data_IF_307364595592
#
_entry.id   IF_307364595592
#
_cell.length_a   1.000
_cell.length_b   1.000
_cell.length_c   1.000
_cell.angle_alpha   90.00
_cell.angle_beta   90.00
_cell.angle_gamma   90.00
#
_symmetry.space_group_name_H-M   'P 1'
#
loop_
_entity.id
_entity.type
_entity.pdbx_description
1 polymer ?
#
# COMPACT_ATOMS: atom_id res chain seq x y z
N UNK A 1 41.77 -19.76 10.56
CA UNK A 1 41.65 -20.61 12.23
C UNK A 1 41.25 -21.09 12.65
N UNK A 2 40.56 -22.71 13.44
CA UNK A 2 39.52 -22.54 14.64
C UNK A 2 38.87 -21.21 15.34
N UNK A 3 37.93 -21.72 15.93
CA UNK A 3 37.51 -20.27 16.75
C UNK A 3 38.40 -20.60 17.68
N UNK A 4 38.68 -21.16 18.81
CA UNK A 4 39.95 -21.14 19.90
C UNK A 4 41.03 -20.01 19.88
N UNK A 5 41.70 -20.65 18.06
CA UNK A 5 43.04 -20.45 17.89
C UNK A 5 42.60 -19.03 17.64
N UNK A 6 41.53 -18.38 17.12
CA UNK A 6 41.32 -16.87 16.94
C UNK A 6 41.03 -16.37 18.31
N UNK A 7 40.57 -16.78 18.77
CA UNK A 7 39.87 -15.80 20.23
C UNK A 7 41.11 -16.40 21.52
N UNK A 8 42.42 -16.89 21.08
CA UNK A 8 43.54 -16.76 21.55
C UNK A 8 44.39 -15.65 21.27
N UNK A 9 44.86 -15.83 19.83
CA UNK A 9 45.09 -14.49 19.09
C UNK A 9 44.44 -13.51 19.29
N UNK A 10 43.06 -13.42 19.49
CA UNK A 10 42.91 -12.07 20.00
C UNK A 10 42.74 -11.32 21.33
N UNK A 11 43.05 -12.78 22.21
CA UNK A 11 43.64 -12.31 23.41
C UNK A 11 45.05 -11.87 23.80
N UNK A 12 46.24 -12.25 23.13
CA UNK A 12 47.44 -12.19 22.70
C UNK A 12 47.58 -10.51 21.73
N UNK A 13 46.40 -10.15 21.12
CA UNK A 13 46.21 -9.03 20.69
C UNK A 13 46.09 -7.74 21.63
N UNK A 14 44.95 -8.16 22.16
CA UNK A 14 44.34 -7.34 23.66
C UNK A 14 45.40 -7.00 24.20
N UNK A 15 46.20 -7.67 25.01
CA UNK A 15 47.57 -7.50 25.58
C UNK A 15 48.42 -6.63 25.31
N UNK A 16 48.32 -6.24 24.09
CA UNK A 16 49.28 -5.30 23.15
C UNK A 16 48.09 -3.78 22.68
N UNK A 17 46.92 -3.75 23.47
CA UNK A 17 46.15 -2.64 23.50
C UNK A 17 45.67 -2.81 21.67
N UNK A 18 45.80 -4.29 21.68
CA UNK A 18 45.14 -4.40 20.05
C UNK A 18 43.39 -4.94 20.23
N UNK A 19 42.62 -3.76 20.24
CA UNK A 19 41.22 -4.55 20.12
C UNK A 19 41.01 -5.94 18.91
N UNK A 20 40.93 -7.06 18.70
CA UNK A 20 40.46 -8.00 17.98
C UNK A 20 39.49 -8.61 17.95
N UNK A 21 38.66 -8.91 17.09
CA UNK A 21 37.23 -10.29 17.51
C UNK A 21 37.90 -11.22 16.66
N UNK A 22 37.26 -12.56 16.70
CA UNK A 22 37.41 -13.71 16.02
C UNK A 22 37.07 -13.52 14.60
N UNK A 23 35.62 -13.05 14.30
CA UNK A 23 35.40 -12.73 13.16
C UNK A 23 35.86 -11.60 12.37
N UNK A 24 36.89 -10.70 12.36
CA UNK A 24 38.07 -10.12 12.36
C UNK A 24 39.18 -10.94 11.31
N UNK A 25 39.29 -11.92 11.62
CA UNK A 25 39.96 -12.97 11.07
C UNK A 25 39.36 -13.54 9.81
N UNK A 26 39.80 -13.85 8.38
CA UNK A 26 39.03 -14.06 7.32
C UNK A 26 39.36 -15.78 7.32
N UNK A 27 37.93 -16.43 7.02
CA UNK A 27 37.54 -17.85 7.29
C UNK A 27 37.98 -18.18 8.59
N UNK A 28 37.59 -17.85 10.09
CA UNK A 28 37.34 -18.08 10.99
C UNK A 28 36.25 -19.61 11.09
N UNK A 29 36.59 -20.67 11.22
CA UNK A 29 35.57 -21.60 11.16
C UNK A 29 34.49 -21.72 12.39
N UNK A 30 33.54 -21.76 12.46
CA UNK A 30 31.85 -21.60 13.29
C UNK A 30 31.55 -20.24 13.43
N UNK A 31 32.68 -19.35 13.15
CA UNK A 31 32.39 -17.85 14.23
C UNK A 31 31.34 -17.40 13.99
N UNK A 32 30.59 -17.26 13.06
CA UNK A 32 28.96 -17.01 12.94
C UNK A 32 27.84 -17.92 13.28
N UNK A 33 28.30 -19.03 13.75
CA UNK A 33 27.37 -20.09 15.19
C UNK A 33 27.62 -19.77 16.30
N UNK A 34 28.95 -19.32 16.77
CA UNK A 34 29.28 -19.23 17.70
C UNK A 34 28.82 -17.66 19.05
N UNK A 35 29.19 -17.76 20.17
CA UNK A 35 28.62 -17.05 20.83
C UNK A 35 29.94 -16.90 21.71
N UNK A 36 30.48 -15.18 21.70
CA UNK A 36 30.91 -14.32 22.67
C UNK A 36 31.02 -14.68 24.04
N UNK A 37 32.21 -14.34 24.68
CA UNK A 37 32.54 -15.16 26.09
C UNK A 37 31.31 -13.80 27.06
N UNK A 38 30.95 -12.57 26.46
CA UNK A 38 29.38 -12.24 27.20
C UNK A 38 28.10 -12.81 26.91
N UNK A 39 28.09 -14.16 26.40
CA UNK A 39 26.58 -13.98 26.04
C UNK A 39 26.28 -13.97 24.48
N UNK A 40 26.77 -13.08 23.78
CA UNK A 40 26.11 -12.34 22.38
C UNK A 40 26.98 -13.19 21.22
N UNK A 41 25.97 -13.29 20.16
CA UNK A 41 26.92 -14.26 19.21
C UNK A 41 27.78 -13.12 18.50
N UNK A 42 28.34 -13.49 17.89
CA UNK A 42 29.87 -12.89 17.45
C UNK A 42 28.58 -12.30 15.67
N UNK A 43 28.16 -13.04 15.48
CA UNK A 43 27.12 -12.30 14.53
C UNK A 43 26.99 -10.92 14.82
N UNK A 44 25.87 -10.71 15.51
CA UNK A 44 25.44 -9.46 16.32
C UNK A 44 26.34 -8.19 16.70
N UNK A 45 27.50 -8.43 17.34
CA UNK A 45 29.08 -7.80 17.19
C UNK A 45 28.91 -7.23 15.94
N UNK A 46 29.33 -8.05 14.66
CA UNK A 46 29.53 -8.36 13.84
C UNK A 46 28.90 -6.75 12.88
N UNK A 47 27.07 -7.34 13.26
CA UNK A 47 26.15 -6.54 12.69
C UNK A 47 26.04 -4.95 13.28
N UNK A 48 26.53 -5.05 14.53
CA UNK A 48 26.36 -3.47 14.99
C UNK A 48 27.66 -2.89 14.64
N UNK A 49 28.83 -2.94 14.26
CA UNK A 49 30.06 -2.88 13.75
C UNK A 49 29.74 -2.34 12.58
N UNK A 50 29.30 -3.05 11.82
CA UNK A 50 28.59 -2.29 10.32
C UNK A 50 27.36 -1.13 10.48
N UNK A 51 26.87 -1.33 11.60
CA UNK A 51 26.22 0.02 11.44
C UNK A 51 26.46 1.30 12.12
N UNK A 52 27.45 0.88 13.05
CA UNK A 52 28.53 1.99 13.59
C UNK A 52 29.51 2.26 12.17
N UNK A 53 30.18 1.67 11.67
CA UNK A 53 30.95 2.12 10.42
C UNK A 53 30.20 3.11 9.72
N UNK A 54 28.67 2.53 9.34
CA UNK A 54 27.89 3.57 8.10
C UNK A 54 27.78 4.91 9.01
N UNK A 55 27.39 4.49 10.52
CA UNK A 55 26.92 5.86 11.43
C UNK A 55 27.96 6.67 10.97
N UNK A 56 29.83 6.32 11.14
CA UNK A 56 30.65 7.34 10.75
C UNK A 56 30.91 7.64 9.44
N UNK A 57 30.89 7.09 9.10
CA UNK A 57 30.45 7.05 7.27
C UNK A 57 29.70 8.79 6.80
N UNK A 58 28.41 8.32 7.83
CA UNK A 58 27.47 9.30 7.20
C UNK A 58 27.57 10.69 8.22
N UNK A 59 28.54 10.26 9.52
CA UNK A 59 27.99 11.05 10.33
C UNK A 59 26.54 11.05 11.41
N UNK A 60 26.51 10.26 11.54
CA UNK A 60 25.10 10.26 12.25
C UNK A 60 25.14 9.41 13.19
N UNK A 61 24.11 9.37 14.21
CA UNK A 61 23.98 8.40 15.41
C UNK A 61 23.23 7.29 15.16
N UNK A 62 23.43 6.16 14.81
CA UNK A 62 22.64 4.91 14.29
C UNK A 62 21.85 4.59 15.58
N UNK A 63 22.20 4.60 16.71
CA UNK A 63 21.43 4.22 17.94
C UNK A 63 20.06 5.16 17.51
N UNK A 64 20.36 6.39 17.28
CA UNK A 64 18.95 7.29 17.11
C UNK A 64 18.44 6.73 15.82
N UNK A 65 17.01 6.75 16.18
CA UNK A 65 16.08 6.48 15.05
C UNK A 65 16.03 7.48 13.91
N UNK A 66 16.76 8.58 13.86
CA UNK A 66 17.26 9.71 12.86
C UNK A 66 18.06 9.25 12.04
N UNK A 67 19.39 8.79 12.97
CA UNK A 67 20.36 8.02 12.58
C UNK A 67 20.21 7.00 11.40
N UNK A 68 19.39 6.06 12.37
CA UNK A 68 19.50 4.95 11.59
C UNK A 68 18.75 4.59 10.33
N UNK A 69 17.48 5.54 10.43
CA UNK A 69 17.25 5.97 9.25
C UNK A 69 17.86 6.46 8.04
N UNK A 70 18.90 7.19 8.38
CA UNK A 70 19.84 7.88 7.62
C UNK A 70 20.53 6.43 6.83
N UNK A 71 20.96 5.35 7.49
CA UNK A 71 21.88 4.25 7.05
C UNK A 71 21.04 3.31 6.21
N UNK A 72 19.76 2.85 6.89
CA UNK A 72 19.26 1.97 6.42
C UNK A 72 18.65 2.00 4.80
N UNK A 73 18.91 2.89 3.71
CA UNK A 73 19.51 3.02 2.29
C UNK A 73 20.62 2.21 2.00
N UNK A 74 21.54 2.15 3.32
CA UNK A 74 22.34 1.08 2.85
C UNK A 74 22.81 -0.71 3.60
N UNK A 75 21.60 -0.48 4.14
CA UNK A 75 21.52 -1.68 4.62
C UNK A 75 21.45 -2.96 3.51
N UNK A 76 22.12 -2.99 2.51
CA UNK A 76 22.31 -3.87 1.50
C UNK A 76 22.77 -5.35 1.03
N UNK A 77 22.78 -6.02 0.03
CA UNK A 77 23.32 -7.36 0.09
C UNK A 77 24.73 -7.05 -0.16
N UNK A 78 24.72 -5.55 -0.99
CA UNK A 78 26.26 -5.28 -1.50
C UNK A 78 26.91 -4.96 -0.54
N UNK A 79 26.52 -4.12 0.58
CA UNK A 79 26.83 -3.47 1.61
C UNK A 79 27.46 -4.42 2.88
N UNK A 80 26.93 -5.40 3.02
CA UNK A 80 27.41 -6.66 3.63
C UNK A 80 28.13 -7.66 3.20
N UNK A 81 28.45 -7.71 1.90
CA UNK A 81 29.52 -8.08 0.73
C UNK A 81 30.82 -7.28 0.71
N UNK A 82 30.77 -6.41 0.36
CA UNK A 82 31.73 -5.50 -0.04
C UNK A 82 32.42 -3.97 1.03
N UNK A 83 31.04 -4.11 1.85
CA UNK A 83 31.83 -2.54 2.96
C UNK A 83 32.84 -3.16 4.31
N UNK A 84 34.04 -2.84 4.20
CA UNK A 84 34.75 -2.86 5.46
C UNK A 84 34.46 -1.94 6.51
N UNK A 85 34.03 -3.27 7.55
CA UNK A 85 33.25 -2.79 8.87
C UNK A 85 34.82 -2.04 9.91
N UNK A 86 35.95 -2.35 9.42
CA UNK A 86 37.24 -1.71 10.68
C UNK A 86 38.31 -1.69 9.13
N UNK A 87 39.56 -1.36 9.99
CA UNK A 87 40.88 -1.05 9.34
C UNK A 87 41.38 -2.15 8.57
N UNK A 88 41.13 -3.50 9.22
CA UNK A 88 41.12 -4.66 8.57
C UNK A 88 40.79 -5.11 7.01
N UNK A 89 40.00 -4.82 6.69
CA UNK A 89 39.00 -4.74 5.50
C UNK A 89 38.34 -6.30 5.83
N UNK A 90 37.72 -6.13 7.28
CA UNK A 90 36.12 -7.35 7.31
C UNK A 90 35.45 -6.93 6.73
N UNK A 91 34.75 -7.99 6.06
CA UNK A 91 33.50 -7.60 5.58
C UNK A 91 32.58 -8.95 6.07
N UNK A 92 31.26 -8.46 6.04
CA UNK A 92 29.85 -9.58 6.74
C UNK A 92 29.26 -10.46 5.30
N UNK A 93 29.96 -10.92 4.60
CA UNK A 93 29.73 -12.16 3.77
C UNK A 93 29.00 -13.08 4.51
N UNK A 94 29.81 -13.54 5.19
CA UNK A 94 29.83 -14.66 6.64
C UNK A 94 28.73 -14.64 6.95
N UNK A 95 27.99 -13.54 7.61
CA UNK A 95 26.81 -12.98 8.49
C UNK A 95 25.85 -13.48 7.22
N UNK A 96 25.96 -12.71 5.87
CA UNK A 96 24.69 -13.03 5.07
C UNK A 96 24.59 -14.81 4.65
N UNK A 97 25.55 -15.57 4.97
CA UNK A 97 25.57 -16.61 4.61
C UNK A 97 24.33 -17.50 5.65
N UNK A 98 24.85 -17.14 7.10
CA UNK A 98 23.62 -17.50 8.37
C UNK A 98 22.51 -17.05 7.97
N UNK A 99 22.11 -16.04 7.34
CA UNK A 99 20.50 -15.53 7.61
C UNK A 99 20.16 -15.52 6.13
N UNK A 100 20.06 -16.65 5.08
CA UNK A 100 19.85 -16.87 3.75
C UNK A 100 19.79 -15.60 2.74
N UNK A 101 21.05 -15.14 2.94
CA UNK A 101 21.52 -13.89 2.33
C UNK A 101 20.22 -12.70 2.55
N UNK A 102 19.62 -12.71 3.32
CA UNK A 102 18.43 -11.37 4.11
C UNK A 102 19.61 -10.74 4.62
N UNK A 103 19.66 -9.63 4.01
CA UNK A 103 20.67 -8.70 4.99
C UNK A 103 20.06 -7.69 6.46
N UNK A 104 18.55 -7.79 5.73
CA UNK A 104 17.33 -7.45 6.83
C UNK A 104 17.20 -8.32 8.34
N UNK A 105 17.55 -9.46 8.18
CA UNK A 105 17.53 -10.26 9.27
C UNK A 105 17.97 -10.08 10.45
N UNK A 106 19.89 -10.26 10.15
CA UNK A 106 20.69 -9.52 11.28
C UNK A 106 20.43 -8.53 11.96
N UNK A 107 20.09 -7.62 11.30
CA UNK A 107 19.64 -5.96 12.02
C UNK A 107 18.58 -6.10 12.76
N UNK A 108 17.24 -6.74 12.07
CA UNK A 108 16.25 -6.99 13.39
C UNK A 108 16.43 -8.14 14.37
N UNK A 109 17.34 -8.99 14.09
CA UNK A 109 17.39 -9.85 15.34
C UNK A 109 18.65 -9.19 16.66
N UNK A 110 19.33 -7.77 15.94
CA UNK A 110 20.17 -7.29 16.51
C UNK A 110 19.04 -6.05 17.24
N UNK A 111 18.51 -5.44 17.06
CA UNK A 111 17.53 -4.24 17.29
C UNK A 111 16.61 -4.83 18.40
N UNK A 112 16.05 -6.31 17.79
CA UNK A 112 15.45 -6.69 18.95
C UNK A 112 16.08 -7.39 20.34
N UNK A 113 17.05 -7.49 20.26
CA UNK A 113 18.02 -8.43 21.55
C UNK A 113 19.23 -7.33 22.09
N UNK A 114 19.70 -6.26 21.37
CA UNK A 114 20.48 -5.07 21.60
C UNK A 114 19.84 -4.37 22.26
N UNK A 115 19.53 -4.12 23.62
CA UNK A 115 19.29 -2.42 24.65
C UNK A 115 19.82 -1.28 23.93
N UNK A 116 20.55 -0.86 22.97
CA UNK A 116 20.90 0.05 23.01
C UNK A 116 20.34 0.68 21.42
N UNK A 117 19.35 -0.39 20.73
CA UNK A 117 18.17 -0.14 19.81
C UNK A 117 16.88 -0.04 20.02
N UNK A 118 16.67 0.14 21.59
CA UNK A 118 15.42 0.22 22.19
C UNK A 118 14.07 1.12 21.95
N UNK A 119 15.21 2.75 21.17
CA UNK A 119 14.50 3.59 20.78
C UNK A 119 13.79 3.41 19.49
N UNK A 120 14.52 2.52 18.70
CA UNK A 120 14.72 1.82 17.14
C UNK A 120 13.22 1.12 16.95
N UNK A 121 13.16 -0.32 18.18
CA UNK A 121 12.58 -1.31 18.64
C UNK A 121 10.85 -0.22 19.07
N UNK A 122 10.89 0.66 19.67
CA UNK A 122 9.72 1.09 20.19
C UNK A 122 8.90 1.69 19.00
N UNK A 123 9.90 2.35 18.02
CA UNK A 123 9.28 2.95 16.51
C UNK A 123 8.36 1.83 15.57
N UNK A 124 9.30 0.95 15.97
CA UNK A 124 8.04 -0.88 15.13
C UNK A 124 9.13 -0.60 13.70
N UNK A 125 10.37 -0.83 13.38
CA UNK A 125 10.28 -1.37 12.11
C UNK A 125 10.54 -2.87 11.75
N UNK A 126 10.41 -3.35 10.46
CA UNK A 126 9.92 -5.10 10.30
C UNK A 126 10.82 -4.58 8.82
N UNK A 127 10.68 -6.23 7.91
CA UNK A 127 11.62 -6.45 6.97
C UNK A 127 11.23 -5.89 5.53
N UNK A 128 10.02 -5.29 6.15
CA UNK A 128 9.40 -4.54 4.80
C UNK A 128 9.97 -3.06 4.82
N UNK A 129 10.47 -2.74 5.77
CA UNK A 129 11.03 -1.31 5.77
C UNK A 129 12.76 -1.20 5.52
N UNK A 130 13.10 -2.39 5.11
CA UNK A 130 14.89 -2.03 4.17
C UNK A 130 14.64 -2.27 2.70
N UNK A 131 15.38 -1.88 2.30
CA UNK A 131 15.80 -1.90 0.93
C UNK A 131 15.27 -3.48 0.63
N UNK A 132 14.95 -3.14 -1.02
CA UNK A 132 14.81 -4.28 -1.46
C UNK A 132 14.21 -5.70 -0.72
N UNK A 133 13.27 -5.44 0.14
CA UNK A 133 12.68 -6.17 0.83
C UNK A 133 11.85 -7.17 0.17
N UNK A 134 11.93 -8.74 0.26
CA UNK A 134 11.49 -10.12 -0.78
C UNK A 134 10.25 -9.94 -0.59
N UNK A 135 9.68 -10.43 -2.12
CA UNK A 135 8.16 -10.64 -2.44
C UNK A 135 7.73 -10.97 -1.15
N UNK A 136 7.81 -12.25 -0.60
CA UNK A 136 7.37 -12.77 0.48
C UNK A 136 6.50 -11.88 1.18
N UNK A 137 7.38 -10.84 1.85
CA UNK A 137 6.71 -9.79 2.76
C UNK A 137 5.66 -9.26 2.58
N UNK A 138 5.22 -9.31 1.49
CA UNK A 138 3.60 -8.56 0.60
C UNK A 138 3.09 -9.51 -0.35
N UNK A 139 3.34 -11.18 -0.80
CA UNK A 139 2.73 -11.55 -0.92
C UNK A 139 2.98 -13.08 -0.20
N UNK A 140 1.73 -13.58 -0.10
CA UNK A 140 2.10 -15.32 0.20
C UNK A 140 2.38 -16.44 -1.29
N UNK A 141 2.39 -17.76 -0.83
CA UNK A 141 2.49 -18.38 -1.64
C UNK A 141 1.68 -18.72 -2.39
N UNK A 142 0.09 -18.78 -2.61
CA UNK A 142 -0.57 -17.89 -3.87
C UNK A 142 -0.65 -17.24 -4.79
N UNK A 143 0.26 -16.13 -3.93
CA UNK A 143 0.36 -14.45 -4.86
C UNK A 143 -0.48 -13.76 -4.45
N UNK A 144 -1.05 -13.80 -3.54
CA UNK A 144 -2.62 -12.61 -1.92
C UNK A 144 -1.72 -11.87 -1.80
N UNK A 145 -1.97 -10.95 -1.32
CA UNK A 145 -1.11 -10.29 -0.52
C UNK A 145 -1.62 -10.56 1.11
N UNK A 146 -0.44 -10.42 1.70
CA UNK A 146 -0.45 -11.18 3.18
C UNK A 146 -0.85 -10.01 3.86
N UNK A 147 -0.62 -10.16 5.20
CA UNK A 147 -1.70 -9.16 6.55
C UNK A 147 -0.78 -8.36 6.70
N UNK A 148 0.85 -8.26 6.50
CA UNK A 148 1.60 -7.04 6.92
C UNK A 148 1.41 -6.22 5.12
N UNK A 149 1.07 -6.72 3.97
CA UNK A 149 1.05 -5.77 3.08
C UNK A 149 -0.32 -5.07 3.08
N UNK A 150 -1.50 -5.75 4.01
CA UNK A 150 -2.67 -5.00 4.22
C UNK A 150 -1.89 -4.10 5.33
N UNK A 151 -1.62 -4.41 6.11
CA UNK A 151 -1.51 -3.67 7.59
C UNK A 151 -0.27 -2.10 7.13
N UNK A 152 0.81 -2.14 5.94
CA UNK A 152 1.34 -1.33 5.97
C UNK A 152 0.08 -1.08 4.60
N UNK A 153 -0.58 -0.92 3.98
CA UNK A 153 -2.18 -0.46 3.02
C UNK A 153 -2.69 0.53 3.91
N UNK A 154 -3.29 -0.02 5.32
CA UNK A 154 -3.66 0.60 6.29
C UNK A 154 -3.21 1.56 7.11
N UNK A 155 -1.95 1.51 7.27
CA UNK A 155 -1.07 2.72 7.66
C UNK A 155 -1.05 3.95 6.61
N UNK A 156 -1.04 3.56 5.27
CA UNK A 156 -1.64 4.85 4.02
C UNK A 156 -2.72 5.54 4.49
N UNK A 157 -3.55 4.66 4.84
CA UNK A 157 -4.79 5.27 4.85
C UNK A 157 -4.90 5.85 6.10
N UNK A 158 -4.66 5.38 7.43
CA UNK A 158 -4.41 6.24 8.58
C UNK A 158 -4.04 7.68 8.50
N UNK A 159 -2.56 7.44 7.76
CA UNK A 159 -1.93 8.86 7.35
C UNK A 159 -1.99 9.54 6.58
N UNK A 160 -3.34 9.35 5.40
CA UNK A 160 -4.03 10.20 4.68
C UNK A 160 -4.82 11.05 5.17
N UNK A 161 -6.01 9.96 6.29
CA UNK A 161 -6.83 10.72 7.49
C UNK A 161 -6.10 12.35 7.88
N UNK A 162 -5.19 11.69 8.35
CA UNK A 162 -4.31 12.71 9.93
C UNK A 162 -3.93 13.61 8.76
N UNK A 163 -3.53 13.75 7.26
CA UNK A 163 -3.40 14.71 6.40
C UNK A 163 -4.58 15.16 5.50
N UNK A 164 -6.10 14.84 6.22
CA UNK A 164 -6.81 15.15 5.36
C UNK A 164 -8.05 16.11 5.98
N UNK A 165 -7.87 17.31 6.05
CA UNK A 165 -8.61 18.89 6.84
C UNK A 165 -10.04 18.57 6.21
N UNK A 166 -11.56 18.28 7.22
CA UNK A 166 -12.95 18.22 6.80
C UNK A 166 -12.77 19.77 5.59
N UNK A 167 -13.91 19.70 5.22
CA UNK A 167 -14.43 20.95 4.42
C UNK A 167 -15.05 21.99 5.21
N UNK A 168 -14.66 23.42 5.71
CA UNK A 168 -15.46 24.16 6.59
C UNK A 168 -14.58 23.66 8.15
N UNK A 169 -13.75 23.08 8.48
CA UNK A 169 -13.40 22.46 9.75
C UNK A 169 -12.04 22.44 9.48
N UNK A 170 -11.22 22.75 11.10
CA UNK A 170 -10.32 22.70 11.10
C UNK A 170 -9.78 20.98 11.85
N UNK A 171 -10.66 20.33 11.82
CA UNK A 171 -10.66 18.94 11.99
C UNK A 171 -9.84 17.91 11.02
N UNK A 172 -9.48 16.76 11.45
CA UNK A 172 -8.78 15.77 10.58
C UNK A 172 -9.78 14.97 10.10
N UNK A 173 -9.77 14.66 8.91
CA UNK A 173 -10.80 13.53 8.68
C UNK A 173 -10.29 11.94 9.65
N UNK A 174 -11.57 11.19 9.97
CA UNK A 174 -10.95 10.06 10.48
C UNK A 174 -11.83 8.39 9.55
N UNK A 175 -10.52 7.87 9.56
CA UNK A 175 -11.14 7.11 8.21
C UNK A 175 -12.08 5.99 8.62
N UNK A 176 -12.73 6.01 10.22
CA UNK A 176 -13.86 5.18 10.75
C UNK A 176 -15.35 5.80 10.60
N UNK A 177 -14.93 6.77 10.02
CA UNK A 177 -16.50 7.24 9.80
C UNK A 177 -16.73 7.21 8.56
N UNK A 178 -17.83 6.63 7.75
CA UNK A 178 -17.53 6.90 6.09
C UNK A 178 -18.11 8.44 5.29
N UNK A 179 -18.43 8.89 6.27
CA UNK A 179 -18.76 10.47 5.50
C UNK A 179 -17.48 11.09 5.50
N UNK A 180 -16.45 10.69 6.22
CA UNK A 180 -14.91 11.50 6.81
C UNK A 180 -14.11 10.86 5.65
N UNK A 181 -14.24 9.18 5.39
CA UNK A 181 -13.50 8.11 4.37
C UNK A 181 -13.77 8.69 2.97
N UNK A 182 -14.88 9.28 2.54
CA UNK A 182 -14.90 9.80 1.14
C UNK A 182 -14.30 10.87 0.89
N UNK A 183 -13.96 11.58 1.51
CA UNK A 183 -12.28 12.75 0.89
C UNK A 183 -11.05 11.98 1.63
N UNK A 184 -11.00 10.61 1.92
CA UNK A 184 -9.56 10.04 2.15
C UNK A 184 -9.57 9.46 0.84
N UNK A 185 -10.84 8.60 0.16
CA UNK A 185 -10.88 8.25 -0.86
C UNK A 185 -10.37 9.05 -2.17
N UNK A 186 -10.31 9.98 -2.17
CA UNK A 186 -10.04 11.52 -3.18
C UNK A 186 -8.97 11.51 -3.05
N UNK A 187 -7.91 11.67 -2.34
CA UNK A 187 -6.68 11.51 -1.83
C UNK A 187 -5.77 9.79 -2.53
N UNK A 188 -6.74 9.20 -2.20
CA UNK A 188 -6.24 7.85 -2.82
C UNK A 188 -5.81 7.52 -4.46
N UNK A 189 -4.87 8.67 -5.03
CA UNK A 189 -4.64 8.57 -6.39
C UNK A 189 -2.72 8.04 -6.77
N UNK A 190 -3.00 7.35 -7.63
CA UNK A 190 -1.55 6.61 -7.58
C UNK A 190 0.04 7.42 -7.83
N UNK A 191 -0.08 8.53 -8.23
CA UNK A 191 0.78 9.42 -7.94
C UNK A 191 1.39 9.69 -6.52
N UNK A 192 0.15 9.57 -5.54
CA UNK A 192 0.01 10.60 -3.99
C UNK A 192 0.69 8.72 -3.71
N UNK A 193 0.21 7.84 -3.66
CA UNK A 193 0.22 6.51 -3.00
C UNK A 193 1.79 6.28 -3.52
N UNK A 194 2.14 6.47 -4.03
CA UNK A 194 3.41 5.88 -4.87
C UNK A 194 4.84 6.71 -4.16
N UNK A 195 4.45 8.57 -4.11
CA UNK A 195 5.23 8.88 -3.43
C UNK A 195 5.08 9.34 -2.05
N UNK A 196 4.32 8.97 -0.66
CA UNK A 196 4.16 9.14 0.01
C UNK A 196 4.68 7.75 0.79
N UNK A 197 5.31 8.05 1.88
CA UNK A 197 6.25 7.26 3.14
C UNK A 197 4.93 6.89 3.85
N UNK A 198 4.82 5.71 4.22
CA UNK A 198 3.76 5.04 5.15
C UNK A 198 4.24 5.11 6.68
N UNK A 199 5.24 5.37 6.95
CA UNK A 199 5.73 4.87 8.12
C UNK A 199 6.92 6.17 8.18
N UNK A 200 7.54 5.56 9.57
CA UNK A 200 9.30 6.45 9.72
C UNK A 200 10.03 6.53 8.99
N UNK A 201 10.30 5.22 8.72
CA UNK A 201 11.70 4.67 8.08
C UNK A 201 11.40 4.74 6.50
N UNK A 202 10.20 5.42 6.00
CA UNK A 202 10.34 5.96 4.81
C UNK A 202 9.73 5.14 3.40
N UNK A 203 8.92 3.60 4.00
CA UNK A 203 8.54 2.69 3.05
C UNK A 203 7.65 2.87 2.96
N UNK A 204 7.64 3.28 1.23
CA UNK A 204 6.47 3.36 -0.07
C UNK A 204 5.89 2.15 -0.28
N UNK A 205 4.67 2.74 -0.91
CA UNK A 205 3.61 1.45 -1.56
C UNK A 205 3.52 0.92 -2.56
N UNK A 206 4.98 1.49 -3.48
CA UNK A 206 5.11 1.12 -4.61
C UNK A 206 5.19 -0.43 -4.69
N UNK A 207 6.37 -0.84 -3.70
CA UNK A 207 6.08 -2.49 -3.81
C UNK A 207 4.93 -3.02 -3.80
N UNK A 208 4.31 -3.18 -2.68
CA UNK A 208 2.82 -3.20 -2.29
C UNK A 208 1.53 -3.35 -3.49
N UNK A 209 1.50 -2.37 -4.25
CA UNK A 209 1.08 -1.55 -5.16
C UNK A 209 1.01 -2.57 -6.64
N UNK A 210 2.70 -3.04 -6.76
CA UNK A 210 2.86 -3.95 -7.89
C UNK A 210 2.01 -5.05 -7.63
N UNK A 211 1.70 -5.99 -6.15
CA UNK A 211 1.20 -7.24 -6.32
C UNK A 211 -0.44 -7.04 -6.40
N UNK A 212 -1.49 -5.81 -6.52
CA UNK A 212 -2.21 -5.19 -6.79
C UNK A 212 -2.45 -4.88 -8.29
N UNK A 213 -1.45 -5.07 -9.15
CA UNK A 213 -1.60 -5.05 -9.85
C UNK A 213 -1.37 -3.38 -10.82
N UNK A 214 -0.81 -2.62 -9.82
CA UNK A 214 -0.90 -1.00 -9.55
C UNK A 214 -2.04 -0.50 -9.42
N UNK A 215 -3.29 -1.23 -8.73
CA UNK A 215 -4.49 -0.57 -8.69
C UNK A 215 -4.67 0.02 -7.58
N UNK A 216 -4.81 1.25 -7.07
CA UNK A 216 -4.64 1.63 -5.59
C UNK A 216 -6.31 1.45 -5.10
N UNK A 217 -7.12 1.66 -5.81
CA UNK A 217 -8.15 0.90 -5.57
C UNK A 217 -8.45 -0.19 -5.28
N UNK A 218 -7.59 -1.44 -5.84
CA UNK A 218 -8.05 -2.74 -5.62
C UNK A 218 -7.68 -2.93 -4.26
N UNK A 219 -5.99 -2.07 -3.99
CA UNK A 219 -5.51 -2.67 -2.55
C UNK A 219 -6.02 -1.45 -1.43
N UNK A 220 -7.39 -0.69 -1.75
CA UNK A 220 -7.78 0.02 -0.87
C UNK A 220 -9.01 -0.77 -0.47
N UNK A 221 -9.73 -1.70 -1.43
CA UNK A 221 -10.88 -2.52 -1.38
C UNK A 221 -10.66 -3.74 -0.29
N UNK A 222 -9.44 -4.78 -0.75
CA UNK A 222 -8.77 -5.78 -0.01
C UNK A 222 -9.08 -5.21 1.78
N UNK A 223 -8.15 -4.39 1.65
CA UNK A 223 -8.02 -3.62 3.05
C UNK A 223 -9.62 -3.44 3.64
N UNK A 224 -9.98 -2.68 3.32
CA UNK A 224 -11.51 -2.51 4.06
C UNK A 224 -12.24 -3.75 4.09
N UNK A 225 -11.57 -4.54 3.09
CA UNK A 225 -12.86 -6.07 3.21
C UNK A 225 -12.08 -6.50 4.46
N UNK A 226 -10.92 -6.67 4.54
CA UNK A 226 -10.14 -7.72 5.67
C UNK A 226 -9.38 -7.11 6.67
N UNK A 227 -9.45 -5.57 7.24
CA UNK A 227 -9.23 -5.07 8.23
C UNK A 227 -9.91 -4.29 9.21
N UNK A 228 -10.30 -5.07 10.37
CA UNK A 228 -10.65 -5.18 11.54
C UNK A 228 -11.55 -3.31 11.86
N UNK A 229 -10.15 -2.37 11.67
CA UNK A 229 -10.95 -0.82 12.40
C UNK A 229 -11.61 -0.57 10.73
N UNK A 230 -11.69 -1.51 9.67
CA UNK A 230 -12.39 -0.63 8.41
C UNK A 230 -13.73 -1.06 8.30
N UNK A 231 -14.51 -2.25 9.38
CA UNK A 231 -15.75 -2.69 9.34
C UNK A 231 -16.91 -2.00 9.15
N UNK A 232 -16.84 -0.97 9.58
CA UNK A 232 -17.75 -0.40 9.28
C UNK A 232 -17.82 0.55 8.18
N UNK A 233 -16.95 0.94 7.66
CA UNK A 233 -16.44 1.19 6.15
C UNK A 233 -16.85 0.26 5.20
N UNK A 234 -17.14 -1.56 5.35
CA UNK A 234 -16.90 -2.45 4.81
C UNK A 234 -18.91 -2.27 4.83
N UNK A 235 -19.86 -2.27 5.80
CA UNK A 235 -20.67 -2.35 5.87
C UNK A 235 -21.43 -1.37 5.14
N UNK A 236 -21.31 -0.39 4.90
CA UNK A 236 -21.53 0.53 4.63
C UNK A 236 -21.46 0.42 2.74
N UNK A 237 -20.40 -0.27 2.51
CA UNK A 237 -20.28 -0.57 0.98
C UNK A 237 -19.68 0.29 -0.10
N UNK A 238 -18.63 0.45 0.34
CA UNK A 238 -17.30 0.90 -0.82
C UNK A 238 -17.44 0.12 -2.08
N UNK A 239 -17.71 0.87 -2.87
CA UNK A 239 -17.40 -0.08 -4.11
C UNK A 239 -16.26 0.27 -5.01
N UNK A 240 -16.06 -0.66 -6.33
CA UNK A 240 -14.89 -0.20 -7.32
C UNK A 240 -15.16 1.35 -7.58
N UNK A 241 -16.53 1.61 -7.96
CA UNK A 241 -17.08 3.31 -8.63
C UNK A 241 -16.48 4.38 -8.19
N UNK A 242 -16.47 4.31 -6.56
CA UNK A 242 -16.34 5.17 -5.35
C UNK A 242 -15.05 5.49 -5.95
N UNK A 243 -14.18 5.20 -5.91
CA UNK A 243 -12.63 5.52 -6.36
C UNK A 243 -12.51 6.46 -7.51
N UNK A 244 -11.62 7.94 -7.29
CA UNK A 244 -11.23 8.37 -8.48
C UNK A 244 -10.82 7.74 -9.70
N UNK A 245 -10.49 6.95 -10.01
CA UNK A 245 -9.62 5.76 -10.38
C UNK A 245 -10.13 4.11 -10.20
N UNK A 246 -10.92 4.04 -11.05
CA UNK A 246 -11.82 2.74 -10.58
C UNK A 246 -11.01 1.42 -11.07
N UNK A 247 -11.19 0.52 -10.32
CA UNK A 247 -10.03 -0.76 -11.12
C UNK A 247 -10.36 -0.55 -12.40
N UNK A 248 -9.50 -1.61 -13.04
CA UNK A 248 -9.82 -2.25 -14.56
C UNK A 248 -10.58 -3.04 -14.70
N UNK A 249 -11.46 -3.06 -15.58
CA UNK A 249 -12.76 -4.36 -15.49
C UNK A 249 -14.27 -3.42 -14.59
N UNK A 250 -14.16 -2.60 -13.60
CA UNK A 250 -15.16 -1.71 -13.33
C UNK A 250 -16.01 -1.40 -14.52
N UNK A 251 -16.19 -0.47 -15.36
CA UNK A 251 -16.70 0.16 -16.29
C UNK A 251 -17.17 -0.37 -17.78
N UNK A 252 -16.10 -0.98 -18.10
CA UNK A 252 -15.72 -1.88 -19.63
C UNK A 252 -15.24 -3.48 -19.01
N UNK A 253 -15.75 -4.45 -19.73
CA UNK A 253 -15.64 -5.95 -20.01
C UNK A 253 -14.11 -5.46 -20.51
N UNK A 254 -13.56 -6.84 -20.37
CA UNK A 254 -11.85 -7.08 -21.51
C UNK A 254 -12.49 -7.13 -23.26
N UNK A 255 -14.07 -7.33 -23.48
CA UNK A 255 -14.39 -7.47 -24.91
C UNK A 255 -14.71 -5.49 -25.25
N UNK A 256 -14.54 -4.60 -24.45
CA UNK A 256 -14.71 -3.33 -24.32
C UNK A 256 -16.74 -2.71 -24.13
N UNK A 257 -17.12 -3.94 -24.05
CA UNK A 257 -18.92 -3.90 -23.69
C UNK A 257 -18.93 -3.22 -22.31
N UNK A 258 -19.98 -2.62 -21.81
CA UNK A 258 -20.29 -2.11 -20.86
C UNK A 258 -19.90 -3.07 -19.52
N UNK A 259 -19.50 -2.94 -18.47
CA UNK A 259 -20.22 -4.11 -17.69
C UNK A 259 -21.56 -3.49 -17.21
N UNK A 260 -22.13 -4.81 -15.98
CA UNK A 260 -23.51 -4.78 -15.28
C UNK A 260 -23.12 -3.71 -14.48
N UNK A 261 -21.99 -3.65 -13.21
CA UNK A 261 -22.00 -2.08 -12.94
C UNK A 261 -21.88 -0.98 -13.15
N UNK A 262 -21.89 -0.74 -14.65
CA UNK A 262 -21.63 0.37 -15.09
C UNK A 262 -23.15 1.02 -15.36
N UNK A 263 -23.77 0.09 -15.77
CA UNK A 263 -25.31 -0.14 -15.84
C UNK A 263 -25.95 0.19 -14.73
N UNK A 264 -25.39 -0.44 -13.68
CA UNK A 264 -26.37 -0.26 -12.48
C UNK A 264 -26.02 0.98 -11.69
N UNK A 265 -24.67 1.94 -11.93
CA UNK A 265 -24.52 2.74 -11.31
C UNK A 265 -25.51 3.92 -12.66
N UNK A 266 -25.67 3.95 -13.69
CA UNK A 266 -26.84 4.46 -14.48
C UNK A 266 -28.22 4.26 -14.38
N UNK A 267 -28.49 2.91 -13.95
CA UNK A 267 -29.98 2.98 -12.95
C UNK A 267 -30.18 3.33 -11.85
N UNK A 268 -29.02 3.64 -10.66
CA UNK A 268 -29.34 4.61 -9.43
C UNK A 268 -29.38 5.81 -9.67
N UNK A 269 -28.46 6.92 -10.96
CA UNK A 269 -28.58 7.53 -11.12
C UNK A 269 -30.44 8.10 -11.68
N UNK A 270 -30.63 7.54 -12.55
CA UNK A 270 -32.48 7.47 -13.16
C UNK A 270 -33.22 7.29 -11.81
N UNK A 271 -32.87 6.55 -11.07
CA UNK A 271 -33.68 6.58 -9.86
C UNK A 271 -33.74 7.77 -9.20
N UNK A 272 -32.30 8.35 -8.51
CA UNK A 272 -32.22 9.74 -8.20
C UNK A 272 -32.70 10.49 -8.75
N UNK A 273 -32.68 10.74 -10.20
CA UNK A 273 -33.12 11.88 -10.38
C UNK A 273 -35.01 11.52 -10.77
N UNK A 274 -35.48 10.65 -10.78
CA UNK A 274 -36.98 10.16 -10.58
C UNK A 274 -37.07 10.59 -9.27
N UNK A 275 -36.87 10.33 -8.56
CA UNK A 275 -37.15 10.77 -6.45
C UNK A 275 -36.83 12.38 -6.68
N UNK A 276 -35.69 13.27 -7.03
CA UNK A 276 -35.44 14.38 -7.33
C UNK A 276 -36.78 15.40 -8.00
N UNK A 277 -37.56 14.77 -9.05
CA UNK A 277 -38.42 15.58 -9.56
C UNK A 277 -39.54 14.86 -9.47
N UNK A 278 -40.08 14.19 -8.67
CA UNK A 278 -41.00 13.59 -8.43
C UNK A 278 -41.66 12.07 -9.41
N UNK A 279 -41.27 12.00 -10.20
CA UNK A 279 -41.52 10.84 -11.42
C UNK A 279 -41.61 9.20 -10.39
N UNK A 280 -42.69 9.11 -10.36
CA UNK A 280 -42.97 7.80 -9.70
C UNK A 280 -42.70 6.67 -10.97
N UNK A 281 -43.30 6.72 -11.54
CA UNK A 281 -43.05 5.25 -12.86
C UNK A 281 -41.75 5.53 -13.92
N UNK A 282 -40.23 5.73 -13.55
CA UNK A 282 -39.25 6.30 -14.34
C UNK A 282 -39.10 5.08 -15.43
N UNK A 283 -39.45 3.90 -15.57
CA UNK A 283 -39.53 2.89 -16.37
C UNK A 283 -40.44 2.93 -17.56
N UNK A 284 -41.56 3.95 -17.62
CA UNK A 284 -42.61 4.14 -18.39
C UNK A 284 -42.05 4.65 -19.60
N UNK A 285 -42.77 5.21 -20.56
CA UNK A 285 -42.37 6.13 -21.77
C UNK A 285 -42.64 7.39 -20.88
N UNK A 286 -43.85 7.56 -20.59
CA UNK A 286 -44.33 8.69 -20.01
C UNK A 286 -43.44 9.32 -18.66
N UNK A 287 -43.33 8.56 -17.89
CA UNK A 287 -41.95 8.97 -16.86
C UNK A 287 -40.30 9.13 -17.16
N UNK A 288 -40.14 8.68 -18.22
CA UNK A 288 -38.83 8.31 -18.87
C UNK A 288 -38.51 9.75 -19.61
N UNK A 289 -39.66 9.81 -20.40
CA UNK A 289 -39.26 11.49 -21.18
C UNK A 289 -39.46 12.80 -20.64
N UNK A 290 -40.23 12.65 -19.39
CA UNK A 290 -40.51 13.50 -18.52
C UNK A 290 -38.68 13.90 -17.81
N UNK A 291 -38.46 12.48 -17.22
CA UNK A 291 -36.60 12.57 -17.08
C UNK A 291 -35.98 12.92 -18.08
N UNK A 292 -36.18 13.04 -19.28
CA UNK A 292 -34.85 12.49 -20.11
C UNK A 292 -33.87 13.97 -20.08
N UNK A 293 -34.57 15.37 -20.00
CA UNK A 293 -33.84 15.96 -20.27
C UNK A 293 -33.17 16.82 -19.44
N UNK A 294 -33.70 15.81 -17.59
CA UNK A 294 -32.52 16.11 -16.54
C UNK A 294 -31.48 14.95 -16.70
N UNK A 295 -32.00 14.20 -17.10
CA UNK A 295 -31.08 12.60 -17.35
C UNK A 295 -29.81 13.49 -17.97
N UNK A 296 -30.30 13.86 -19.34
CA UNK A 296 -29.03 15.05 -20.05
C UNK A 296 -28.51 15.77 -19.67
N UNK A 297 -28.49 16.61 -18.69
CA UNK A 297 -28.04 17.83 -18.38
C UNK A 297 -27.34 17.45 -17.12
N UNK A 298 -27.45 16.92 -15.83
CA UNK A 298 -26.86 16.83 -14.77
C UNK A 298 -26.12 15.87 -14.46
N UNK A 299 -25.85 14.47 -15.42
CA UNK A 299 -25.45 13.27 -15.45
C UNK A 299 -23.78 13.56 -14.52
N UNK A 300 -23.31 14.62 -15.23
CA UNK A 300 -21.43 15.28 -14.75
C UNK A 300 -21.66 15.90 -13.26
N UNK A 301 -22.42 15.83 -12.18
CA UNK A 301 -22.29 16.53 -11.02
C UNK A 301 -23.38 16.21 -10.32
N UNK A 302 -24.05 14.94 -10.50
CA UNK A 302 -24.93 14.31 -9.64
C UNK A 302 -24.15 13.00 -8.99
N UNK A 303 -24.34 13.13 -7.61
CA UNK A 303 -23.39 12.06 -6.35
C UNK A 303 -24.57 11.37 -6.42
N UNK A 304 -24.48 10.00 -6.77
CA UNK A 304 -25.36 8.55 -6.55
C UNK A 304 -24.70 7.56 -5.65
N UNK A 305 -24.00 7.82 -5.04
CA UNK A 305 -23.09 7.20 -3.62
C UNK A 305 -22.93 8.07 -2.38
N UNK A 306 -23.01 7.71 -1.14
CA UNK A 306 -22.41 7.83 -0.22
C UNK A 306 -21.28 8.77 0.09
N UNK A 307 -20.42 7.98 -1.35
CA UNK A 307 -18.68 8.39 -1.29
C UNK A 307 -18.84 9.51 -2.35
N UNK A 308 -19.87 10.21 -2.53
CA UNK A 308 -19.20 11.16 -3.40
C UNK A 308 -18.97 10.54 -4.98
N UNK A 309 -19.60 9.58 -5.43
CA UNK A 309 -19.30 8.85 -6.89
C UNK A 309 -20.20 9.23 -7.76
N UNK A 310 -20.45 9.86 -8.90
CA UNK A 310 -20.96 9.98 -9.71
C UNK A 310 -20.96 9.01 -11.09
N UNK A 311 -21.92 9.25 -12.35
CA UNK A 311 -22.22 8.01 -12.93
C UNK A 311 -21.12 9.06 -14.21
N UNK A 312 -20.29 10.03 -14.10
CA UNK A 312 -19.56 10.47 -15.09
C UNK A 312 -17.99 9.71 -15.40
N UNK A 313 -17.32 8.64 -14.75
CA UNK A 313 -16.58 8.05 -15.34
C UNK A 313 -17.16 6.37 -15.91
N UNK A 314 -17.86 6.34 -15.44
CA UNK A 314 -19.22 4.81 -16.30
C UNK A 314 -19.47 5.92 -18.06
N UNK A 315 -19.96 7.12 -17.59
CA UNK A 315 -20.47 7.48 -19.26
C UNK A 315 -19.23 7.72 -19.80
N UNK A 316 -17.95 8.31 -19.45
CA UNK A 316 -17.32 8.85 -20.33
C UNK A 316 -16.31 7.65 -20.50
N UNK A 317 -16.07 6.56 -19.87
CA UNK A 317 -15.15 4.98 -19.86
C UNK A 317 -16.03 4.21 -20.86
N UNK A 318 -17.42 3.78 -20.04
CA UNK A 318 -18.09 2.72 -20.91
C UNK A 318 -18.73 2.95 -21.99
N UNK A 319 -19.15 4.30 -22.14
CA UNK A 319 -20.50 4.89 -23.04
C UNK A 319 -19.50 5.88 -24.16
N UNK A 320 -18.52 6.42 -24.13
CA UNK A 320 -17.70 7.02 -25.19
C UNK A 320 -18.03 8.42 -24.61
N UNK A 321 -18.46 9.05 -23.83
CA UNK A 321 -18.91 10.25 -23.34
C UNK A 321 -20.31 10.82 -23.94
N UNK A 322 -21.48 9.83 -23.53
CA UNK A 322 -22.63 9.78 -24.47
C UNK A 322 -23.37 9.49 -23.60
N UNK A 323 -24.10 9.93 -22.87
CA UNK A 323 -25.51 9.96 -22.00
C UNK A 323 -26.42 9.02 -22.26
N UNK A 324 -26.64 9.43 -23.92
CA UNK A 324 -28.12 8.85 -24.57
C UNK A 324 -27.27 7.30 -25.26
N UNK A 325 -26.78 7.05 -25.41
CA UNK A 325 -26.02 5.48 -25.18
C UNK A 325 -26.06 4.98 -24.22
N UNK A 326 -25.64 5.31 -22.74
CA UNK A 326 -25.75 4.93 -21.47
C UNK A 326 -27.34 4.32 -21.13
N UNK A 327 -28.09 5.60 -21.76
CA UNK A 327 -29.74 5.45 -20.87
C UNK A 327 -29.81 4.37 -22.32
N UNK A 328 -29.96 4.29 -23.40
CA UNK A 328 -30.20 3.23 -24.22
C UNK A 328 -29.55 1.74 -24.18
N UNK A 329 -28.22 1.71 -23.97
CA UNK A 329 -27.87 0.14 -23.33
C UNK A 329 -28.82 -0.40 -22.01
N UNK A 330 -28.63 0.32 -21.23
CA UNK A 330 -29.36 0.60 -19.89
C UNK A 330 -31.24 0.13 -20.36
N UNK A 331 -31.96 0.92 -21.29
CA UNK A 331 -33.14 0.25 -21.17
C UNK A 331 -33.22 -1.10 -21.97
N UNK A 332 -32.43 -1.55 -23.28
CA UNK A 332 -32.35 -2.21 -24.14
C UNK A 332 -32.12 -3.84 -23.00
N UNK A 333 -31.24 -4.10 -22.15
CA UNK A 333 -30.49 -4.60 -21.33
C UNK A 333 -31.67 -5.06 -20.05
N UNK A 334 -32.11 -4.20 -19.60
CA UNK A 334 -32.91 -4.06 -17.82
C UNK A 334 -34.16 -4.55 -18.40
N UNK A 335 -34.34 -5.70 -17.42
CA UNK A 335 -36.03 -6.27 -17.13
C UNK A 335 -37.16 -5.06 -16.78
N UNK A 336 -36.72 -4.30 -16.28
CA UNK A 336 -37.64 -3.12 -15.85
C UNK A 336 -37.92 -2.47 -17.25
N UNK A 337 -37.83 -1.96 -17.78
CA UNK A 337 -37.84 -1.52 -19.28
C UNK A 337 -38.72 -2.25 -20.46
N UNK A 338 -39.36 -3.62 -19.71
CA UNK A 338 -39.08 -4.78 -21.09
C UNK A 338 -40.40 -4.39 -21.53
N UNK A 339 -42.21 -3.37 -20.87
CA UNK A 339 -42.94 -3.22 -21.72
C UNK A 339 -42.93 -1.83 -22.21
N UNK A 340 -41.59 -0.84 -21.86
CA UNK A 340 -41.83 0.28 -22.59
C UNK A 340 -40.56 0.47 -23.68
N UNK A 341 -39.26 -1.13 -23.95
CA UNK A 341 -38.02 -0.92 -24.31
C UNK A 341 -38.46 -0.72 -26.03
N UNK A 342 -38.97 -0.98 -26.60
CA UNK A 342 -38.98 -0.75 -28.18
C UNK A 342 -39.43 0.78 -27.95
N UNK A 343 -40.12 1.48 -27.76
CA UNK A 343 -40.58 2.85 -28.30
C UNK A 343 -39.72 3.67 -27.17
N UNK A 344 -39.18 3.42 -26.54
CA UNK A 344 -38.36 4.31 -25.22
C UNK A 344 -36.85 4.27 -26.21
N UNK A 345 -36.45 2.77 -26.58
CA UNK A 345 -35.24 3.06 -27.82
C UNK A 345 -35.62 3.95 -29.08
N UNK A 346 -36.87 3.91 -29.43
CA UNK A 346 -37.28 4.75 -30.54
C UNK A 346 -37.20 5.97 -30.38
N UNK A 347 -37.49 6.44 -29.24
CA UNK A 347 -37.69 8.23 -28.45
C UNK A 347 -35.87 8.62 -28.24
N UNK A 348 -34.89 7.67 -27.93
CA UNK A 348 -33.39 7.59 -27.60
C UNK A 348 -32.80 7.91 -29.00
N UNK A 349 -33.66 7.44 -30.56
CA UNK A 349 -32.63 7.62 -31.31
C UNK A 349 -32.88 8.79 -31.85
N UNK A 350 -34.18 9.53 -31.83
CA UNK A 350 -34.77 10.57 -32.47
C UNK A 350 -34.24 12.11 -31.97
N UNK A 351 -33.36 11.77 -31.27
CA UNK A 351 -32.39 12.76 -30.32
C UNK A 351 -31.73 12.87 -30.45
N UNK A 352 -30.22 12.23 -31.33
CA UNK A 352 -29.23 12.35 -31.68
C UNK A 352 -29.07 13.26 -33.10
#
# INVERSE_FOLDING_TARGET
LSLDEAENVCGVLSQRRIHAQPFYFPKTKGVWQATAPDGVPYLMHATKELLQALGSKLRVDYQKPAGFKAILPYLTVDTFRNFSINQWDTKLSGVLNAYSSSPSAPVLELIERDRDFWRIKLIGIDGADFPHAPNYYFIDEHGNPTILARQKAFQLITKLARSTRLPGSNRHAQYRNPEHFQYILKKLTGPRVQKTPINFWGTRLSTVLKHYGGSVSKMCLDVIENHPELRRIHKVGVLPSDFPKAPNGTWKSRAGEPTQHARDCIMKYIGLMASKHGVTRPCTIAGFTQLYPFLCSNWKKEVISPWGTTIRPAVEEAYQNSISRALKDVVSSSPKFRNSRSKLIEYLWHDQ
#
